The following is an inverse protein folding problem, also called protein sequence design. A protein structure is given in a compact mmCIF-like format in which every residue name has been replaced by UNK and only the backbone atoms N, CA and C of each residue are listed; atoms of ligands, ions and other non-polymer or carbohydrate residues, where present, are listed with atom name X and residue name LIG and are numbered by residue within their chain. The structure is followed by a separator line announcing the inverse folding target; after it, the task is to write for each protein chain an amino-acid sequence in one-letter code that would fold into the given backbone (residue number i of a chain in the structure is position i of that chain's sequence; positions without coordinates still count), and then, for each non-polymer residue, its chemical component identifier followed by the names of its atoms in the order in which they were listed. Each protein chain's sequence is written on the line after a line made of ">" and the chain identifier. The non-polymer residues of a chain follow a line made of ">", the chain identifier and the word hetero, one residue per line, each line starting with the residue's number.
data_IF_112457913732
#
_entry.id   IF_112457913732
#
_cell.length_a   1.000
_cell.length_b   1.000
_cell.length_c   1.000
_cell.angle_alpha   90.00
_cell.angle_beta   90.00
_cell.angle_gamma   90.00
#
_symmetry.space_group_name_H-M   'P 1'
#
loop_
_entity.id
_entity.type
_entity.pdbx_description
1 polymer ?
#
# COMPACT_ATOMS: atom_id res chain seq x y z
N UNK A 1 -19.22 -4.43 -9.53
CA UNK A 1 -18.74 -3.28 -10.09
C UNK A 1 -18.35 -3.71 -11.43
N UNK A 2 -18.32 -3.34 -12.19
CA UNK A 2 -18.38 -3.55 -14.06
C UNK A 2 -16.81 -3.17 -14.04
N UNK A 3 -16.26 -3.88 -14.71
CA UNK A 3 -14.79 -3.22 -15.43
C UNK A 3 -15.39 -3.30 -16.99
N UNK A 4 -15.85 -2.06 -16.84
CA UNK A 4 -16.00 -0.89 -18.54
C UNK A 4 -14.86 -1.06 -19.20
N UNK A 5 -14.70 -0.94 -20.53
CA UNK A 5 -14.08 -0.53 -21.63
C UNK A 5 -13.08 0.85 -21.42
N UNK A 6 -13.80 1.84 -20.44
CA UNK A 6 -13.34 3.20 -19.69
C UNK A 6 -12.46 3.06 -18.42
N UNK A 7 -12.48 1.74 -17.97
CA UNK A 7 -11.76 1.66 -16.44
C UNK A 7 -10.58 0.78 -17.02
N UNK A 8 -10.89 0.05 -18.04
CA UNK A 8 -9.70 -1.17 -18.27
C UNK A 8 -8.63 -0.10 -19.15
N UNK A 9 -9.04 0.83 -19.89
CA UNK A 9 -8.29 1.69 -20.92
C UNK A 9 -7.28 2.38 -19.63
N UNK A 10 -8.18 3.02 -18.53
CA UNK A 10 -7.47 3.88 -17.26
C UNK A 10 -6.08 3.08 -16.78
N UNK A 11 -6.72 1.58 -16.49
CA UNK A 11 -5.97 0.24 -15.84
C UNK A 11 -4.62 0.32 -16.61
N UNK A 12 -4.56 0.25 -17.96
CA UNK A 12 -3.83 -0.39 -18.91
C UNK A 12 -2.90 1.37 -18.97
N UNK A 13 -3.32 2.20 -18.97
CA UNK A 13 -2.47 3.60 -19.60
C UNK A 13 -1.67 3.69 -17.87
N UNK A 14 -2.26 3.80 -16.84
CA UNK A 14 -1.41 3.92 -15.68
C UNK A 14 -0.58 2.74 -15.29
N UNK A 15 -0.96 1.54 -15.63
CA UNK A 15 0.34 0.65 -15.54
C UNK A 15 1.39 0.76 -16.19
N UNK A 16 0.99 1.10 -17.40
CA UNK A 16 2.14 1.27 -18.21
C UNK A 16 2.82 2.52 -18.05
N UNK A 17 2.37 3.52 -17.30
CA UNK A 17 3.20 4.81 -17.06
C UNK A 17 3.31 4.05 -15.65
N UNK A 18 3.73 3.12 -15.18
CA UNK A 18 4.40 2.27 -13.73
C UNK A 18 3.42 2.91 -12.35
N UNK A 19 2.21 3.67 -12.36
CA UNK A 19 1.44 3.19 -11.28
C UNK A 19 1.66 2.11 -10.81
N UNK A 20 1.46 1.98 -9.13
CA UNK A 20 1.30 0.52 -8.50
C UNK A 20 -0.33 0.68 -8.77
N UNK A 21 -0.48 -0.79 -8.34
CA UNK A 21 -2.20 -1.26 -8.09
C UNK A 21 -3.14 -0.51 -7.05
N UNK A 22 -2.41 -0.34 -5.86
CA UNK A 22 -2.78 0.63 -4.89
C UNK A 22 -3.16 2.15 -5.86
N UNK A 23 -2.59 2.88 -6.05
CA UNK A 23 -2.85 4.10 -7.19
C UNK A 23 -3.54 3.61 -7.97
N UNK A 24 -3.41 3.33 -8.80
CA UNK A 24 -4.41 2.92 -9.98
C UNK A 24 -6.00 3.05 -9.02
N UNK A 25 -6.11 1.84 -7.79
CA UNK A 25 -7.16 1.70 -7.16
C UNK A 25 -8.11 2.98 -6.71
N UNK A 26 -6.69 3.75 -6.09
CA UNK A 26 -7.44 5.08 -5.81
C UNK A 26 -7.92 5.98 -6.96
N UNK A 27 -7.40 6.00 -8.02
CA UNK A 27 -8.27 6.50 -9.19
C UNK A 27 -8.86 5.97 -10.22
N UNK A 28 -9.04 4.89 -9.97
CA UNK A 28 -10.51 3.90 -10.77
C UNK A 28 -11.07 4.04 -9.46
N UNK A 29 -11.59 4.00 -8.55
CA UNK A 29 -12.86 4.55 -7.27
C UNK A 29 -13.33 3.18 -6.90
N UNK A 30 -13.61 2.77 -5.87
CA UNK A 30 -14.63 1.73 -5.49
C UNK A 30 -13.91 0.32 -6.24
N UNK A 31 -12.93 0.04 -6.24
CA UNK A 31 -12.22 -1.44 -6.94
C UNK A 31 -10.70 -1.09 -6.05
N UNK A 32 -10.84 -2.37 -5.48
CA UNK A 32 -9.54 -2.50 -4.57
C UNK A 32 -8.55 -3.22 -5.36
N UNK A 33 -7.09 -2.62 -4.46
CA UNK A 33 -5.53 -2.68 -5.05
C UNK A 33 -5.63 -4.28 -5.80
N UNK A 34 -6.31 -5.34 -5.12
CA UNK A 34 -6.42 -6.97 -5.46
C UNK A 34 -6.98 -6.88 -6.45
N UNK A 35 -8.59 -6.24 -6.87
CA UNK A 35 -9.24 -6.33 -7.73
C UNK A 35 -8.31 -5.81 -9.20
N UNK A 36 -7.32 -5.06 -9.09
CA UNK A 36 -6.67 -4.15 -9.96
C UNK A 36 -5.44 -5.24 -10.96
N UNK A 37 -5.04 -5.70 -9.72
CA UNK A 37 -4.17 -7.21 -10.06
C UNK A 37 -4.74 -7.96 -10.37
N UNK A 38 -5.81 -8.51 -10.14
CA UNK A 38 -6.48 -9.52 -10.71
C UNK A 38 -7.06 -9.14 -12.06
N UNK A 39 -7.41 -8.29 -12.58
CA UNK A 39 -7.60 -7.58 -13.92
C UNK A 39 -6.29 -7.56 -14.64
N UNK A 40 -5.44 -6.79 -14.45
CA UNK A 40 -3.53 -7.07 -15.08
C UNK A 40 -3.49 -7.92 -15.48
N UNK A 41 -3.77 -8.68 -14.68
CA UNK A 41 -3.15 -10.28 -14.60
C UNK A 41 -4.17 -10.76 -15.87
N UNK A 42 -5.59 -11.35 -16.05
CA UNK A 42 -6.19 -11.76 -16.63
C UNK A 42 -6.25 -10.89 -18.30
N UNK A 43 -6.01 -9.35 -18.21
CA UNK A 43 -5.35 -8.35 -19.30
C UNK A 43 -3.93 -8.85 -20.09
N UNK A 44 -3.09 -9.83 -19.80
CA UNK A 44 -1.52 -10.09 -19.60
C UNK A 44 -0.79 -8.62 -19.95
N UNK A 45 -1.09 -8.06 -19.01
CA UNK A 45 -0.30 -6.48 -18.77
C UNK A 45 0.91 -7.64 -18.01
N UNK A 46 2.05 -7.26 -18.55
CA UNK A 46 3.23 -7.36 -17.75
C UNK A 46 3.77 -7.28 -16.40
N UNK A 47 3.72 -8.49 -15.36
CA UNK A 47 4.28 -7.72 -14.21
C UNK A 47 5.41 -7.16 -13.96
N UNK A 48 5.31 -6.17 -13.52
CA UNK A 48 6.54 -5.13 -13.12
C UNK A 48 7.75 -5.79 -12.37
N UNK A 49 9.08 -5.88 -12.95
CA UNK A 49 9.24 -6.20 -11.54
C UNK A 49 9.57 -5.15 -10.63
N UNK A 50 9.29 -5.33 -9.34
CA UNK A 50 8.73 -4.02 -8.56
C UNK A 50 10.19 -3.60 -7.84
N UNK A 51 9.99 -1.99 -7.90
CA UNK A 51 11.46 -1.86 -7.27
C UNK A 51 11.12 -1.27 -6.04
N UNK A 52 9.95 -2.47 -5.68
CA UNK A 52 9.84 -2.56 -4.33
C UNK A 52 10.83 -2.07 -2.93
N UNK A 53 12.08 -3.09 -3.72
CA UNK A 53 12.84 -3.49 -2.63
C UNK A 53 13.44 -2.26 -2.04
N UNK A 54 13.57 -0.84 -3.41
CA UNK A 54 14.27 0.01 -2.10
C UNK A 54 13.43 0.96 -1.09
N UNK A 55 11.67 0.91 -1.45
CA UNK A 55 11.23 1.49 -0.73
C UNK A 55 10.16 0.80 0.71
N UNK A 56 9.92 -0.28 0.06
CA UNK A 56 9.53 -1.45 1.49
C UNK A 56 11.12 -1.41 2.48
N UNK A 57 12.23 -0.75 2.51
CA UNK A 57 13.28 -0.96 3.38
C UNK A 57 13.02 0.58 3.89
N UNK A 58 12.67 1.46 3.75
CA UNK A 58 12.46 2.99 4.10
C UNK A 58 11.16 2.72 4.90
N UNK A 59 10.40 2.10 4.82
CA UNK A 59 9.06 2.43 5.31
C UNK A 59 9.02 0.75 6.22
N UNK A 60 9.71 -0.58 6.49
CA UNK A 60 10.07 -1.11 7.44
C UNK A 60 10.92 -0.11 8.45
N UNK A 61 11.57 0.57 7.97
CA UNK A 61 12.69 1.67 9.23
C UNK A 61 11.36 2.70 9.56
N UNK A 62 10.45 3.12 9.04
CA UNK A 62 9.85 3.89 9.88
C UNK A 62 8.43 3.11 10.93
N UNK A 63 7.97 2.14 10.32
CA UNK A 63 7.09 1.14 11.36
C UNK A 63 7.90 0.75 12.56
N UNK A 64 9.14 0.32 12.51
CA UNK A 64 10.19 -0.13 13.48
C UNK A 64 10.53 0.67 14.51
N UNK A 65 10.71 2.41 14.03
CA UNK A 65 10.74 3.50 14.82
C UNK A 65 9.40 4.16 15.51
N UNK A 66 8.37 3.68 14.92
CA UNK A 66 6.95 4.03 15.28
C UNK A 66 6.71 3.14 16.41
N UNK A 67 6.71 1.56 16.55
CA UNK A 67 6.46 0.96 17.42
C UNK A 67 7.33 1.25 19.21
N UNK A 68 8.60 1.72 18.91
CA UNK A 68 9.54 1.83 19.85
C UNK A 68 9.19 2.81 20.74
N UNK A 69 8.34 3.65 20.39
CA UNK A 69 8.19 5.04 21.32
C UNK A 69 6.84 4.78 22.37
N UNK A 70 6.05 3.88 22.10
CA UNK A 70 4.67 3.60 22.63
C UNK A 70 4.68 2.79 24.27
N UNK A 71 6.04 2.44 24.65
CA UNK A 71 6.18 1.27 25.89
C UNK A 71 6.75 2.41 27.04
N UNK A 72 7.10 3.65 26.45
CA UNK A 72 7.56 4.83 27.69
C UNK A 72 6.70 5.45 28.27
N UNK A 73 5.98 4.97 28.96
CA UNK A 73 4.78 5.51 29.89
C UNK A 73 5.59 5.37 31.30
N UNK A 74 6.01 6.38 31.92
CA UNK A 74 6.82 6.56 33.28
C UNK A 74 5.33 6.52 34.45
N UNK A 75 5.01 5.55 34.92
CA UNK A 75 3.97 5.36 35.75
C UNK A 75 4.92 5.83 36.89
N UNK A 76 5.81 6.70 37.88
CA UNK A 76 6.21 6.48 38.85
C UNK A 76 5.44 7.40 39.53
N UNK A 77 4.24 7.07 40.07
CA UNK A 77 3.96 7.59 40.76
C UNK A 77 2.73 6.41 41.95
N UNK A 78 3.70 6.28 43.01
CA UNK A 78 3.31 5.54 44.90
C UNK A 78 4.00 5.25 45.68
N UNK A 79 4.69 6.46 46.22
CA UNK A 79 5.26 6.34 47.74
C UNK A 79 4.66 4.89 48.36
N UNK A 80 5.00 3.84 49.40
CA UNK A 80 4.06 3.07 50.52
C UNK A 80 4.63 4.42 51.70
N UNK A 81 3.58 4.50 52.46
CA UNK A 81 3.89 5.35 53.77
C UNK A 81 4.13 4.30 54.57
N UNK A 82 4.59 4.16 55.62
CA UNK A 82 4.38 3.13 56.66
C UNK A 82 3.61 3.59 57.80
#
# INVERSE_FOLDING_TARGET
>A
MSWTDERISTLKTMWEGGQTASQIAEALGGVSRNAVIGKAHRLGLQSRPSPVVSKEEARLAAEKAAAGKAAAAPVEAAAPPP
#
